data_IF_659246912059
#
_entry.id   IF_659246912059
#
_cell.length_a   1.000
_cell.length_b   1.000
_cell.length_c   1.000
_cell.angle_alpha   90.00
_cell.angle_beta   90.00
_cell.angle_gamma   90.00
#
_symmetry.space_group_name_H-M   'P 1'
#
loop_
_entity.id
_entity.type
_entity.pdbx_description
1 polymer ?
#
# COMPACT_ATOMS: atom_id res chain seq x y z
N UNK A 1 25.46 6.90 32.85
CA UNK A 1 24.56 5.70 31.79
C UNK A 1 25.00 6.21 30.61
N UNK A 2 25.79 5.03 30.07
CA UNK A 2 26.70 5.51 28.24
C UNK A 2 25.41 5.31 27.51
N UNK A 3 26.20 6.12 26.47
CA UNK A 3 25.20 6.36 24.91
C UNK A 3 25.74 5.01 24.25
N UNK A 4 24.32 4.44 23.72
CA UNK A 4 24.47 3.33 22.40
C UNK A 4 24.44 3.65 21.18
N UNK A 5 25.33 3.61 20.83
CA UNK A 5 25.41 3.79 19.43
C UNK A 5 25.29 2.79 18.52
N UNK A 6 24.06 2.61 17.46
CA UNK A 6 23.99 1.86 16.50
C UNK A 6 24.00 2.24 15.06
N UNK A 7 24.82 1.41 14.25
CA UNK A 7 25.03 1.50 13.33
C UNK A 7 24.11 0.10 11.85
N UNK A 8 24.08 0.59 10.88
CA UNK A 8 24.11 -0.60 9.71
C UNK A 8 25.24 -0.58 9.48
N UNK A 9 25.57 -2.39 9.26
CA UNK A 9 26.94 -2.15 8.56
C UNK A 9 26.85 -3.53 7.74
N UNK A 10 27.88 -3.63 6.83
CA UNK A 10 27.58 -4.83 5.85
C UNK A 10 28.26 -5.83 6.70
N UNK A 11 27.68 -7.24 6.18
CA UNK A 11 27.64 -8.30 7.37
C UNK A 11 29.20 -8.96 7.08
N UNK A 12 29.64 -8.78 5.68
CA UNK A 12 31.40 -8.86 5.46
C UNK A 12 32.12 -7.98 5.69
N UNK A 13 31.86 -6.99 6.63
CA UNK A 13 32.97 -6.04 7.09
C UNK A 13 33.36 -6.16 7.91
N UNK A 14 32.45 -6.98 9.24
CA UNK A 14 32.84 -7.68 10.50
C UNK A 14 33.95 -8.69 10.08
N UNK A 15 34.04 -9.45 8.99
CA UNK A 15 35.11 -9.97 8.44
C UNK A 15 36.29 -9.41 7.48
N UNK A 16 36.38 -8.37 7.96
CA UNK A 16 37.48 -7.73 6.75
C UNK A 16 37.54 -7.79 5.62
N UNK A 17 36.01 -8.18 5.04
CA UNK A 17 35.80 -8.53 3.42
C UNK A 17 35.25 -7.70 2.91
N UNK A 18 34.81 -6.43 3.35
CA UNK A 18 34.31 -5.07 2.79
C UNK A 18 34.61 -4.00 3.38
N UNK A 19 35.34 -3.18 2.69
CA UNK A 19 35.94 -1.76 3.29
C UNK A 19 34.57 -0.61 3.19
N UNK A 20 32.98 -0.98 3.55
CA UNK A 20 32.14 -0.48 3.34
C UNK A 20 32.11 0.39 4.68
N UNK A 21 31.51 1.51 4.87
CA UNK A 21 31.66 2.50 6.31
C UNK A 21 30.35 2.08 6.79
N UNK A 22 30.10 1.78 7.86
CA UNK A 22 29.14 2.03 8.61
C UNK A 22 28.50 3.17 8.77
N UNK A 23 27.33 3.13 8.33
CA UNK A 23 26.28 4.20 8.64
C UNK A 23 25.29 4.41 9.69
N UNK A 24 25.33 5.28 10.61
CA UNK A 24 24.85 5.73 11.72
C UNK A 24 23.02 5.43 11.57
N UNK A 25 22.61 4.54 12.36
CA UNK A 25 21.27 4.13 12.39
C UNK A 25 20.29 5.12 12.40
N UNK A 26 20.61 5.67 14.01
CA UNK A 26 19.74 6.78 14.04
C UNK A 26 20.00 7.77 12.71
N UNK A 27 20.61 8.67 12.54
CA UNK A 27 21.09 9.32 11.41
C UNK A 27 20.50 8.94 10.11
N UNK A 28 20.57 7.97 9.61
CA UNK A 28 19.44 7.07 8.34
C UNK A 28 18.31 7.13 8.56
N UNK A 29 17.42 6.74 9.89
CA UNK A 29 16.52 6.80 10.08
C UNK A 29 15.44 7.97 9.97
N UNK A 30 16.06 9.15 11.16
CA UNK A 30 15.46 10.24 10.58
C UNK A 30 15.52 11.35 9.84
N UNK A 31 16.77 10.83 8.72
CA UNK A 31 16.91 11.01 7.64
C UNK A 31 15.86 11.04 6.92
N UNK A 32 15.35 9.73 6.79
CA UNK A 32 14.00 8.89 5.71
C UNK A 32 12.84 9.26 6.30
N UNK A 33 12.95 9.40 7.77
CA UNK A 33 11.36 9.76 8.50
C UNK A 33 11.00 11.07 7.93
N UNK A 34 12.21 12.30 7.92
CA UNK A 34 11.85 13.40 7.41
C UNK A 34 11.91 13.64 5.73
N UNK A 35 12.29 13.25 4.98
CA UNK A 35 12.07 12.98 3.06
C UNK A 35 10.84 12.29 3.60
N UNK A 36 10.02 11.35 4.11
CA UNK A 36 8.74 11.13 3.82
C UNK A 36 7.72 11.50 4.55
N UNK A 37 8.18 12.68 5.37
CA UNK A 37 7.23 13.44 5.92
C UNK A 37 6.86 14.50 4.89
N UNK A 38 7.94 15.46 4.35
CA UNK A 38 8.53 16.35 3.35
C UNK A 38 7.33 16.31 2.25
N UNK A 39 7.21 14.84 1.66
CA UNK A 39 5.97 14.28 0.99
C UNK A 39 4.90 14.34 1.40
N UNK A 40 4.58 14.24 2.78
CA UNK A 40 3.15 14.23 3.20
C UNK A 40 2.85 14.90 3.55
N UNK A 41 3.22 16.11 3.52
CA UNK A 41 3.25 17.86 3.66
C UNK A 41 2.38 18.24 1.66
N UNK A 42 2.97 17.46 1.11
CA UNK A 42 2.81 18.35 -0.49
C UNK A 42 1.05 17.41 -0.54
N UNK A 43 0.33 18.20 -1.04
CA UNK A 43 -1.61 17.88 -1.12
C UNK A 43 -1.70 17.23 -2.20
N UNK A 44 -0.70 17.44 -3.32
CA UNK A 44 -0.96 16.62 -4.87
C UNK A 44 -0.06 15.66 -4.83
N UNK A 45 0.54 15.57 -4.05
CA UNK A 45 1.24 13.89 -3.51
C UNK A 45 0.23 12.99 -3.04
N UNK A 46 -0.50 13.75 -1.90
CA UNK A 46 -1.58 12.76 -1.28
C UNK A 46 -2.64 12.58 -2.22
N UNK A 47 -2.98 13.43 -2.48
CA UNK A 47 -4.38 13.51 -3.86
C UNK A 47 -3.63 12.16 -5.11
N UNK A 48 -2.67 11.92 -5.32
CA UNK A 48 -2.16 11.40 -6.19
C UNK A 48 -1.93 9.76 -5.83
N UNK A 49 -1.53 10.09 -4.56
CA UNK A 49 -1.38 8.24 -3.70
C UNK A 49 -2.59 7.64 -3.45
N UNK A 50 -3.51 8.56 -3.23
CA UNK A 50 -5.37 8.24 -2.51
C UNK A 50 -5.69 7.82 -4.10
N UNK A 51 -5.42 8.32 -4.98
CA UNK A 51 -5.86 7.81 -5.91
C UNK A 51 -5.45 6.83 -6.22
N UNK A 52 -4.69 6.27 -6.62
CA UNK A 52 -3.60 5.03 -6.65
C UNK A 52 -4.17 4.49 -5.50
N UNK A 53 -4.24 4.24 -4.57
CA UNK A 53 -4.53 3.31 -3.67
C UNK A 53 -6.35 2.93 -4.01
N UNK A 54 -6.70 3.71 -4.17
CA UNK A 54 -8.64 3.14 -4.71
C UNK A 54 -8.57 2.41 -5.90
N UNK A 55 -7.46 2.88 -7.09
CA UNK A 55 -7.61 2.03 -8.11
C UNK A 55 -7.41 0.50 -7.68
N UNK A 56 -6.07 0.64 -6.94
CA UNK A 56 -5.11 -1.06 -6.66
C UNK A 56 -6.23 -1.65 -5.80
N UNK A 57 -7.33 -1.04 -4.71
CA UNK A 57 -8.27 -2.04 -4.25
C UNK A 57 -9.13 -3.27 -5.44
N UNK A 58 -8.98 -2.20 -6.38
CA UNK A 58 -9.77 -3.15 -7.13
C UNK A 58 -8.77 -4.27 -8.22
N UNK A 59 -7.75 -3.82 -8.55
CA UNK A 59 -6.69 -4.56 -9.14
C UNK A 59 -6.47 -5.52 -7.66
N UNK A 60 -6.13 -5.82 -6.96
CA UNK A 60 -6.13 -7.10 -5.85
C UNK A 60 -7.17 -8.03 -5.71
N UNK A 61 -7.82 -7.46 -5.71
CA UNK A 61 -9.43 -7.87 -6.09
C UNK A 61 -9.86 -8.99 -7.00
N UNK A 62 -8.67 -9.70 -7.53
CA UNK A 62 -9.15 -10.70 -8.77
C UNK A 62 -10.30 -11.28 -8.68
N UNK A 63 -11.00 -11.13 -7.65
CA UNK A 63 -12.25 -12.66 -7.28
C UNK A 63 -13.66 -11.63 -7.53
N UNK A 64 -14.03 -10.68 -7.12
CA UNK A 64 -15.31 -9.29 -7.22
C UNK A 64 -15.35 -9.38 -8.78
N UNK A 65 -14.71 -8.72 -9.35
CA UNK A 65 -14.44 -8.40 -11.37
C UNK A 65 -15.00 -10.00 -11.80
N UNK A 66 -14.67 -10.96 -11.30
CA UNK A 66 -15.05 -12.22 -11.78
C UNK A 66 -16.39 -12.51 -11.27
N UNK A 67 -16.89 -12.57 -10.38
CA UNK A 67 -18.00 -12.65 -9.57
C UNK A 67 -19.21 -11.90 -10.08
N UNK A 68 -18.79 -10.61 -10.33
CA UNK A 68 -19.72 -9.93 -11.12
C UNK A 68 -20.08 -10.20 -12.42
N UNK A 69 -19.12 -10.18 -13.03
CA UNK A 69 -19.54 -11.00 -14.40
C UNK A 69 -19.75 -12.20 -14.63
N UNK A 70 -19.95 -12.96 -13.66
CA UNK A 70 -20.41 -14.39 -13.40
C UNK A 70 -22.16 -13.76 -13.46
N UNK A 71 -22.48 -13.03 -12.56
CA UNK A 71 -23.80 -12.33 -11.76
C UNK A 71 -24.32 -11.74 -13.20
N UNK A 72 -23.69 -11.01 -13.92
CA UNK A 72 -24.19 -10.26 -15.14
C UNK A 72 -24.93 -11.06 -16.01
N UNK A 73 -23.80 -11.74 -16.64
CA UNK A 73 -24.24 -13.27 -17.52
C UNK A 73 -25.26 -13.78 -17.30
N UNK A 74 -25.22 -14.27 -15.86
CA UNK A 74 -26.33 -15.03 -15.13
C UNK A 74 -27.96 -14.13 -15.50
N UNK A 75 -27.99 -12.91 -14.86
CA UNK A 75 -28.91 -12.30 -15.27
C UNK A 75 -29.81 -11.99 -16.52
N UNK A 76 -28.53 -11.84 -17.38
CA UNK A 76 -28.92 -11.94 -18.81
C UNK A 76 -29.49 -13.48 -19.77
N UNK A 77 -29.08 -14.45 -19.22
CA UNK A 77 -29.46 -15.59 -19.22
C UNK A 77 -31.28 -15.52 -18.61
N UNK A 78 -30.85 -15.30 -17.87
CA UNK A 78 -32.87 -15.08 -17.03
C UNK A 78 -33.19 -14.31 -17.70
N UNK A 79 -33.07 -12.82 -18.20
CA UNK A 79 -33.95 -12.17 -19.02
C UNK A 79 -34.40 -12.81 -20.06
N UNK A 80 -33.57 -13.48 -20.90
CA UNK A 80 -33.28 -14.16 -22.14
C UNK A 80 -34.61 -15.09 -21.99
N UNK A 81 -34.46 -16.32 -20.83
CA UNK A 81 -35.96 -16.94 -20.18
C UNK A 81 -37.08 -16.10 -20.57
N UNK A 82 -36.98 -15.45 -19.59
CA UNK A 82 -38.36 -14.61 -19.04
C UNK A 82 -38.78 -14.18 -20.57
N UNK A 83 -37.98 -13.58 -21.85
CA UNK A 83 -38.48 -12.88 -22.65
C UNK A 83 -39.27 -13.82 -23.29
N UNK A 84 -38.56 -15.41 -23.65
CA UNK A 84 -38.86 -16.32 -24.12
C UNK A 84 -40.26 -16.80 -23.37
N UNK A 85 -40.89 -17.16 -22.30
CA UNK A 85 -41.35 -16.93 -21.79
C UNK A 85 -43.08 -16.05 -22.01
N UNK A 86 -42.44 -14.99 -22.01
CA UNK A 86 -43.42 -13.96 -22.15
C UNK A 86 -43.69 -13.50 -23.91
N UNK A 87 -43.31 -14.31 -24.92
CA UNK A 87 -43.75 -14.51 -26.14
C UNK A 87 -44.65 -15.86 -26.03
N UNK A 88 -44.81 -16.81 -25.13
CA UNK A 88 -45.66 -17.90 -24.88
C UNK A 88 -44.95 -19.02 -24.95
N UNK A 89 -43.67 -18.61 -25.01
CA UNK A 89 -43.13 -20.35 -25.63
C UNK A 89 -42.59 -20.73 -23.58
N UNK A 90 -43.21 -21.24 -23.19
CA UNK A 90 -43.70 -21.44 -20.86
C UNK A 90 -43.47 -23.26 -21.46
N UNK A 91 -42.13 -24.07 -21.69
CA UNK A 91 -42.22 -25.10 -21.46
C UNK A 91 -41.07 -25.48 -20.28
N UNK A 92 -41.95 -26.75 -19.19
CA UNK A 92 -41.64 -27.44 -18.58
C UNK A 92 -40.21 -26.95 -17.92
N UNK A 93 -39.64 -27.47 -19.11
CA UNK A 93 -37.66 -27.46 -19.43
C UNK A 93 -37.55 -25.78 -19.15
N UNK A 94 -37.85 -24.92 -19.35
CA UNK A 94 -37.74 -23.32 -19.65
C UNK A 94 -37.57 -22.86 -18.33
N UNK A 95 -38.40 -23.46 -17.33
CA UNK A 95 -39.08 -23.07 -15.88
C UNK A 95 -37.67 -23.92 -15.00
N UNK A 96 -38.15 -25.06 -15.47
CA UNK A 96 -36.74 -26.08 -14.36
C UNK A 96 -35.52 -24.85 -14.68
N UNK A 97 -35.01 -24.47 -16.45
CA UNK A 97 -33.36 -23.92 -16.41
C UNK A 97 -33.87 -22.59 -15.44
N UNK A 98 -34.62 -21.73 -15.69
CA UNK A 98 -34.81 -20.74 -14.68
C UNK A 98 -34.82 -20.63 -13.41
N UNK A 99 -35.17 -21.46 -12.35
CA UNK A 99 -35.02 -21.77 -11.29
C UNK A 99 -33.64 -21.84 -10.99
N UNK A 100 -33.01 -22.89 -11.55
CA UNK A 100 -31.77 -23.20 -11.89
C UNK A 100 -30.71 -21.66 -11.79
N UNK A 101 -31.20 -21.27 -12.75
CA UNK A 101 -30.46 -20.06 -12.64
C UNK A 101 -30.89 -18.94 -11.46
N UNK A 102 -31.75 -19.11 -11.54
CA UNK A 102 -32.15 -18.19 -10.11
C UNK A 102 -31.32 -18.33 -8.84
N UNK A 103 -31.44 -19.83 -8.70
CA UNK A 103 -30.55 -20.30 -7.58
C UNK A 103 -29.04 -20.29 -7.71
N UNK A 104 -28.14 -20.17 -8.70
CA UNK A 104 -27.08 -19.81 -8.71
C UNK A 104 -26.90 -18.51 -8.61
N UNK A 105 -27.64 -17.34 -9.57
CA UNK A 105 -27.67 -15.57 -9.04
C UNK A 105 -27.44 -15.25 -7.90
N UNK A 106 -28.50 -16.44 -7.01
CA UNK A 106 -28.24 -15.88 -5.46
C UNK A 106 -27.03 -16.34 -4.87
N UNK A 107 -26.64 -17.64 -5.11
CA UNK A 107 -25.17 -18.17 -4.61
C UNK A 107 -24.40 -17.20 -4.74
N UNK A 108 -23.80 -16.71 -6.14
CA UNK A 108 -22.90 -15.88 -6.59
C UNK A 108 -23.14 -14.53 -5.58
N UNK A 109 -24.37 -13.74 -5.48
CA UNK A 109 -24.95 -12.90 -4.87
C UNK A 109 -24.01 -12.95 -3.64
N UNK A 110 -24.76 -13.99 -2.99
CA UNK A 110 -24.07 -14.04 -1.41
C UNK A 110 -22.58 -14.76 -1.27
N UNK A 111 -21.78 -14.67 -2.43
CA UNK A 111 -20.40 -15.06 -2.49
C UNK A 111 -19.79 -13.25 -2.39
N UNK A 112 -20.81 -13.17 -3.37
CA UNK A 112 -20.12 -11.43 -3.62
C UNK A 112 -20.27 -10.79 -2.22
N UNK A 113 -21.08 -10.84 -1.26
CA UNK A 113 -21.60 -10.15 -0.52
C UNK A 113 -20.43 -10.27 1.10
N UNK A 114 -20.32 -11.97 1.04
CA UNK A 114 -19.08 -12.39 1.98
C UNK A 114 -17.93 -11.42 1.61
N UNK A 115 -17.17 -11.65 -0.03
CA UNK A 115 -16.29 -11.35 -0.27
C UNK A 115 -15.97 -9.29 0.06
N UNK A 116 -17.11 -8.83 -0.40
CA UNK A 116 -17.14 -7.50 0.32
C UNK A 116 -16.86 -7.28 1.77
N UNK A 117 -17.63 -8.12 2.65
CA UNK A 117 -17.18 -7.92 4.11
C UNK A 117 -16.16 -8.22 4.58
N UNK A 118 -14.94 -9.04 3.61
CA UNK A 118 -13.97 -9.28 3.89
C UNK A 118 -13.20 -8.16 3.94
N UNK A 119 -12.97 -7.64 2.61
CA UNK A 119 -12.44 -6.44 2.20
C UNK A 119 -13.28 -5.40 1.61
N UNK A 120 -13.35 -4.73 2.72
CA UNK A 120 -14.50 -3.28 2.79
C UNK A 120 -13.81 -2.01 1.57
N UNK A 121 -14.54 -1.73 0.86
CA UNK A 121 -14.20 -1.03 -0.35
C UNK A 121 -13.97 0.74 0.33
N UNK A 122 -12.92 0.95 0.42
CA UNK A 122 -12.42 2.64 0.73
C UNK A 122 -12.72 3.44 -0.22
N UNK A 123 -13.55 4.67 0.02
CA UNK A 123 -13.47 6.13 -0.69
C UNK A 123 -11.97 6.49 -0.72
N UNK A 124 -12.01 7.45 -2.30
CA UNK A 124 -10.66 8.07 -2.38
C UNK A 124 -10.04 8.52 -1.02
N UNK A 125 -11.22 9.53 -0.50
CA UNK A 125 -11.49 10.28 0.72
C UNK A 125 -11.38 9.60 1.69
N UNK A 126 -11.52 8.32 1.88
CA UNK A 126 -10.66 7.31 3.10
C UNK A 126 -9.65 7.17 3.38
N UNK A 127 -8.57 6.72 1.93
CA UNK A 127 -7.24 7.26 1.63
C UNK A 127 -6.41 8.03 1.98
N UNK A 128 -7.22 9.52 1.47
CA UNK A 128 -6.69 11.47 1.68
C UNK A 128 -6.99 11.38 3.07
N UNK A 129 -7.69 11.14 4.12
CA UNK A 129 -8.00 10.92 5.13
C UNK A 129 -6.88 10.09 6.19
N UNK A 130 -6.77 9.01 5.88
CA UNK A 130 -5.60 8.33 6.26
C UNK A 130 -4.26 8.85 5.98
N UNK A 131 -4.03 8.94 4.87
CA UNK A 131 -2.87 9.51 4.41
C UNK A 131 -2.72 11.08 5.45
N UNK A 132 -3.40 11.96 4.97
CA UNK A 132 -3.33 12.98 6.40
C UNK A 132 -3.01 12.79 7.64
N UNK A 133 -3.64 11.52 8.46
CA UNK A 133 -3.65 11.48 9.71
C UNK A 133 -1.95 10.76 10.00
N UNK A 134 -1.42 10.42 9.00
CA UNK A 134 0.22 10.55 9.11
C UNK A 134 0.89 11.80 9.07
N UNK A 135 0.70 12.69 8.98
CA UNK A 135 0.80 14.22 9.13
C UNK A 135 1.38 14.94 10.53
N UNK A 136 0.53 14.27 11.75
CA UNK A 136 0.22 14.45 12.75
C UNK A 136 0.76 13.37 13.76
N UNK A 137 1.35 12.54 13.36
CA UNK A 137 3.14 11.50 13.94
C UNK A 137 3.93 12.41 14.49
N UNK A 138 3.82 12.04 15.85
CA UNK A 138 5.37 12.73 16.56
C UNK A 138 6.16 11.76 16.29
N UNK A 139 6.88 12.24 15.25
CA UNK A 139 8.44 11.33 14.55
C UNK A 139 9.52 11.63 15.42
N UNK A 140 9.82 12.48 16.61
CA UNK A 140 10.45 12.40 17.78
C UNK A 140 10.54 11.04 18.43
N UNK A 141 9.57 10.53 18.79
CA UNK A 141 9.56 9.09 19.25
C UNK A 141 10.30 8.19 18.23
N UNK A 142 10.15 6.90 19.47
CA UNK A 142 11.12 5.80 18.12
C UNK A 142 9.91 4.94 17.51
N UNK A 143 8.82 5.19 18.14
CA UNK A 143 7.27 4.50 17.53
C UNK A 143 6.55 5.05 16.52
N UNK A 144 6.78 6.61 16.21
CA UNK A 144 6.81 7.03 15.36
C UNK A 144 7.03 7.25 14.06
N UNK A 145 8.74 7.01 14.42
CA UNK A 145 9.57 6.71 13.30
C UNK A 145 9.25 5.08 12.56
N UNK A 146 9.32 4.55 13.44
CA UNK A 146 8.68 3.43 12.63
C UNK A 146 7.70 3.38 12.14
N UNK A 147 6.65 3.66 12.70
CA UNK A 147 5.49 3.70 11.54
C UNK A 147 5.86 4.63 11.02
N UNK A 148 6.14 5.52 10.18
CA UNK A 148 6.48 6.41 9.05
C UNK A 148 7.32 4.87 8.07
N UNK A 149 8.39 4.55 8.90
CA UNK A 149 9.23 3.81 7.70
C UNK A 149 8.24 2.69 7.24
N UNK A 150 8.02 1.70 8.31
CA UNK A 150 7.22 0.69 7.95
C UNK A 150 6.09 0.87 6.99
N UNK A 151 5.59 1.52 7.32
CA UNK A 151 4.30 2.09 6.15
C UNK A 151 4.52 2.57 5.15
N UNK A 152 5.45 3.38 4.60
CA UNK A 152 5.83 4.13 3.22
C UNK A 152 7.21 3.64 2.74
N UNK A 153 8.47 3.18 3.58
CA UNK A 153 9.31 2.21 2.80
C UNK A 153 9.51 1.14 2.53
N UNK A 154 9.45 0.60 1.59
CA UNK A 154 9.41 -0.96 1.07
C UNK A 154 10.90 -1.58 1.35
N UNK A 155 12.19 -0.64 0.35
CA UNK A 155 13.64 -1.01 0.78
C UNK A 155 14.62 0.07 0.84
N UNK A 156 15.51 0.13 1.42
CA UNK A 156 16.75 0.83 1.83
C UNK A 156 17.91 0.13 0.90
N UNK A 157 18.55 0.53 -0.32
CA UNK A 157 19.59 0.55 -0.44
C UNK A 157 20.70 1.11 -0.50
N UNK A 158 21.86 0.73 0.11
CA UNK A 158 23.53 1.51 0.52
C UNK A 158 24.53 1.40 -0.45
N UNK A 159 24.95 2.52 -1.26
CA UNK A 159 26.12 2.46 -1.73
C UNK A 159 26.99 2.85 -1.27
N UNK A 160 27.89 3.12 -1.79
CA UNK A 160 29.38 3.80 -1.26
C UNK A 160 29.12 5.43 -1.07
N UNK A 161 28.73 6.45 -2.39
CA UNK A 161 28.45 7.80 -2.22
C UNK A 161 27.33 7.75 -2.24
N UNK A 162 25.93 6.73 -2.30
CA UNK A 162 24.58 7.51 -2.52
C UNK A 162 23.86 6.27 -1.64
N UNK A 163 22.34 6.64 -1.11
CA UNK A 163 21.58 6.13 -1.09
C UNK A 163 20.14 5.77 -1.69
N UNK A 164 20.06 4.63 -2.14
CA UNK A 164 18.17 4.24 -2.70
C UNK A 164 17.30 4.09 -1.80
N UNK A 165 16.06 4.61 -1.93
CA UNK A 165 14.67 4.66 -0.58
C UNK A 165 13.61 3.76 -1.97
N UNK A 166 13.45 3.13 -1.71
CA UNK A 166 11.78 2.38 -2.70
C UNK A 166 10.88 2.63 -1.89
N UNK A 167 9.83 3.59 -1.85
CA UNK A 167 8.77 3.71 -1.57
C UNK A 167 7.56 2.55 -2.01
N UNK A 168 6.93 2.02 -1.11
CA UNK A 168 5.79 1.37 -0.99
C UNK A 168 4.83 1.61 -1.77
N UNK A 169 4.38 2.52 -1.91
CA UNK A 169 2.95 3.02 -2.63
C UNK A 169 3.11 3.24 -4.08
N UNK A 170 4.51 3.40 -4.55
CA UNK A 170 4.52 3.70 -5.96
C UNK A 170 5.16 2.85 -6.79
N UNK A 171 6.37 1.94 -6.24
CA UNK A 171 7.67 1.90 -6.60
C UNK A 171 8.52 3.08 -6.72
N UNK A 172 8.39 4.02 -6.19
CA UNK A 172 9.08 5.70 -6.58
C UNK A 172 10.05 5.30 -5.69
N UNK A 173 11.34 5.29 -6.51
CA UNK A 173 13.09 5.69 -6.42
C UNK A 173 12.85 6.86 -5.74
N UNK A 174 13.68 6.91 -5.00
CA UNK A 174 14.49 8.52 -4.30
C UNK A 174 16.10 8.41 -4.43
N UNK A 175 16.75 8.37 -5.05
CA UNK A 175 18.53 8.85 -4.89
C UNK A 175 18.79 9.84 -4.08
N UNK A 176 19.57 9.36 -3.03
CA UNK A 176 20.17 10.95 -2.48
C UNK A 176 22.02 10.11 -2.09
N UNK A 177 22.33 11.37 -2.62
CA UNK A 177 24.09 11.15 -2.04
C UNK A 177 24.50 11.27 0.02
N UNK A 178 25.03 10.36 -0.20
CA UNK A 178 25.30 10.61 1.38
C UNK A 178 26.22 11.80 1.85
N UNK A 179 26.64 12.71 1.20
CA UNK A 179 27.45 13.82 1.20
C UNK A 179 25.52 14.74 1.39
N UNK A 180 24.43 14.26 1.53
CA UNK A 180 23.47 15.37 1.64
C UNK A 180 22.80 14.53 2.80
N UNK A 181 22.85 13.72 3.10
CA UNK A 181 22.66 13.23 4.26
C UNK A 181 23.65 13.40 5.73
N UNK A 182 24.99 13.50 5.45
CA UNK A 182 25.88 14.21 6.04
C UNK A 182 25.37 15.49 6.77
N UNK A 183 25.43 16.43 5.38
CA UNK A 183 25.13 18.05 5.93
C UNK A 183 24.02 18.15 6.06
N UNK A 184 22.83 17.15 6.03
CA UNK A 184 22.21 17.87 6.73
C UNK A 184 21.53 18.09 8.39
N UNK A 185 21.81 19.23 8.36
CA UNK A 185 20.88 20.09 9.51
C UNK A 185 20.36 19.78 10.83
N UNK A 186 19.61 18.76 10.47
CA UNK A 186 19.13 17.52 10.94
C UNK A 186 19.64 17.39 12.37
N UNK A 187 20.70 17.15 12.42
CA UNK A 187 21.55 16.44 13.23
C UNK A 187 23.16 17.47 14.09
N UNK A 188 22.06 18.50 14.14
CA UNK A 188 22.99 19.52 15.06
C UNK A 188 22.66 19.84 16.33
N UNK A 189 21.62 18.91 16.50
CA UNK A 189 21.45 19.46 17.94
C UNK A 189 21.50 17.52 18.33
N UNK A 190 23.07 18.02 19.23
CA UNK A 190 23.13 16.52 20.08
C UNK A 190 24.87 15.65 19.79
N UNK A 191 25.74 16.83 18.95
CA UNK A 191 27.30 15.96 19.03
C UNK A 191 27.55 16.63 20.44
N UNK A 192 28.08 15.37 21.59
CA UNK A 192 29.04 16.45 22.34
C UNK A 192 30.14 16.86 21.99
N UNK A 193 31.00 18.32 21.73
CA UNK A 193 31.75 18.21 21.82
C UNK A 193 33.00 18.02 22.11
N UNK A 194 34.07 17.07 21.80
CA UNK A 194 34.99 16.21 21.95
C UNK A 194 35.82 17.20 23.39
#
# INVERSE_FOLDING_TARGET
KGVVYRYYACVRQKKHQCEKKPVSKTKLEDFIVYKTMEFLKDDDIIERLSAKLYELQYTESTILPKLQEQLKQKEKEIENIVNAVQKGYATETLLKRLDGLEKQKREISDVIAKEQLKSPIFSQDHFKMALSNFRKIDITTQEGKRKIIDTFINAIYLYDDHLKIIYNANGKEETISLAELESSTLFSRGAPKT
#
